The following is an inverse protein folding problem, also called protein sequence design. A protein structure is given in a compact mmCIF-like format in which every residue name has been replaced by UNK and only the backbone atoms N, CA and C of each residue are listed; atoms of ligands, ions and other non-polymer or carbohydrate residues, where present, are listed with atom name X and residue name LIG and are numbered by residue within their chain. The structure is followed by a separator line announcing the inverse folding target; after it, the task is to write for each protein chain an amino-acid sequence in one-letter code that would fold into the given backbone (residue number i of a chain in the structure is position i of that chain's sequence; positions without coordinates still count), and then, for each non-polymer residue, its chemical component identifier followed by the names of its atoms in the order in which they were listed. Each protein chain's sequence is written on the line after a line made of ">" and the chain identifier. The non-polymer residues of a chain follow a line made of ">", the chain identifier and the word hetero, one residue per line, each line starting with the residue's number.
data_IF_707754061874
#
_entry.id   IF_707754061874
#
_cell.length_a   1.000
_cell.length_b   1.000
_cell.length_c   1.000
_cell.angle_alpha   90.00
_cell.angle_beta   90.00
_cell.angle_gamma   90.00
#
_symmetry.space_group_name_H-M   'P 1'
#
loop_
_entity.id
_entity.type
_entity.pdbx_description
1 polymer ?
#
# COMPACT_ATOMS: atom_id res chain seq x y z
N UNK A 1 -33.63 32.70 -43.52
CA UNK A 1 -33.86 31.83 -42.08
C UNK A 1 -33.56 30.58 -41.60
N UNK A 2 -33.16 30.22 -40.89
CA UNK A 2 -33.15 28.87 -39.94
C UNK A 2 -33.93 28.74 -38.93
N UNK A 3 -34.07 27.53 -38.80
CA UNK A 3 -35.34 27.46 -37.65
C UNK A 3 -34.32 27.33 -35.88
N UNK A 4 -34.90 28.27 -34.92
CA UNK A 4 -34.24 27.67 -33.82
C UNK A 4 -34.59 25.84 -33.46
N UNK A 5 -34.12 25.33 -32.82
CA UNK A 5 -33.70 24.31 -32.11
C UNK A 5 -34.04 24.59 -30.44
N UNK A 6 -34.95 23.56 -29.91
CA UNK A 6 -35.03 23.72 -28.19
C UNK A 6 -33.97 23.21 -27.64
N UNK A 7 -33.70 23.99 -26.31
CA UNK A 7 -32.90 23.36 -25.47
C UNK A 7 -33.37 21.88 -24.77
N UNK A 8 -32.49 21.24 -24.63
CA UNK A 8 -32.66 19.87 -24.04
C UNK A 8 -33.02 19.65 -22.45
N UNK A 9 -33.71 18.85 -22.04
CA UNK A 9 -34.23 18.83 -20.59
C UNK A 9 -33.27 18.83 -19.49
N UNK A 10 -33.09 19.07 -18.31
CA UNK A 10 -31.92 18.60 -17.04
C UNK A 10 -32.42 16.90 -17.00
N UNK A 11 -31.18 16.48 -17.26
CA UNK A 11 -31.12 15.13 -16.99
C UNK A 11 -30.81 15.00 -15.14
N UNK A 12 -31.21 14.16 -14.34
CA UNK A 12 -31.46 14.27 -13.18
C UNK A 12 -30.13 13.56 -12.27
N UNK A 13 -29.86 14.21 -11.64
CA UNK A 13 -28.20 13.65 -11.08
C UNK A 13 -28.86 12.35 -10.03
N UNK A 14 -28.10 10.84 -10.92
CA UNK A 14 -28.62 9.85 -10.33
C UNK A 14 -27.74 9.61 -8.96
N UNK A 15 -28.29 9.18 -8.20
CA UNK A 15 -27.44 9.94 -6.37
C UNK A 15 -26.58 8.21 -6.63
N UNK A 16 -25.16 8.23 -5.78
CA UNK A 16 -24.30 7.08 -5.67
C UNK A 16 -24.74 5.73 -4.90
N UNK A 17 -25.59 5.10 -5.73
CA UNK A 17 -25.58 3.81 -5.21
C UNK A 17 -24.63 3.02 -4.46
N UNK A 18 -24.67 2.33 -3.20
CA UNK A 18 -23.82 2.10 -2.40
C UNK A 18 -22.86 1.08 -2.70
N UNK A 19 -21.93 1.54 -2.45
CA UNK A 19 -20.59 0.22 -2.26
C UNK A 19 -21.24 -0.95 -1.72
N UNK A 20 -20.89 -2.42 -2.01
CA UNK A 20 -21.49 -3.17 -1.73
C UNK A 20 -20.70 -3.65 -0.05
N UNK A 21 -21.77 -3.27 0.89
CA UNK A 21 -21.35 -3.45 2.10
C UNK A 21 -21.33 -5.17 2.42
N UNK A 22 -20.88 -5.56 3.25
CA UNK A 22 -20.59 -6.51 3.68
C UNK A 22 -21.45 -6.93 4.94
N UNK A 23 -22.59 -8.01 3.96
CA UNK A 23 -23.98 -7.79 5.42
C UNK A 23 -23.33 -8.27 6.29
N UNK A 24 -23.02 -7.50 7.58
CA UNK A 24 -22.66 -8.36 8.93
C UNK A 24 -23.35 -8.89 9.26
N UNK A 25 -23.33 -10.37 9.72
CA UNK A 25 -23.86 -11.73 10.40
C UNK A 25 -24.66 -10.97 11.46
N UNK A 26 -25.39 -11.83 11.19
CA UNK A 26 -27.07 -11.82 12.25
C UNK A 26 -26.42 -12.11 13.27
N UNK A 27 -26.39 -11.19 14.65
CA UNK A 27 -25.76 -11.54 15.72
C UNK A 27 -25.97 -13.39 16.33
N UNK A 28 -24.98 -13.83 16.02
CA UNK A 28 -25.52 -15.19 16.85
C UNK A 28 -24.05 -16.21 15.88
N UNK A 29 -23.77 -15.94 14.93
CA UNK A 29 -22.55 -16.76 14.96
C UNK A 29 -20.66 -16.45 15.29
N UNK A 30 -20.16 -17.33 15.31
CA UNK A 30 -18.51 -16.85 15.77
C UNK A 30 -18.07 -16.34 14.51
N UNK A 31 -17.81 -14.69 14.05
CA UNK A 31 -16.99 -14.29 13.30
C UNK A 31 -15.10 -14.90 13.26
N UNK A 32 -15.50 -15.22 11.20
CA UNK A 32 -14.20 -16.28 10.71
C UNK A 32 -12.82 -15.38 11.22
N UNK A 33 -12.84 -14.09 11.12
CA UNK A 33 -11.79 -13.25 11.66
C UNK A 33 -12.21 -12.10 12.63
N UNK A 34 -11.39 -11.85 13.22
CA UNK A 34 -11.52 -10.72 14.61
C UNK A 34 -11.00 -10.09 14.06
N UNK A 35 -12.14 -8.80 14.44
CA UNK A 35 -12.27 -7.11 13.79
C UNK A 35 -11.81 -6.34 15.04
N UNK A 36 -11.66 -6.89 16.39
CA UNK A 36 -11.89 -5.79 17.70
C UNK A 36 -9.99 -5.16 17.72
N UNK A 37 -8.78 -5.66 17.12
CA UNK A 37 -8.15 -4.78 16.47
C UNK A 37 -7.05 -5.25 15.63
N UNK A 38 -5.93 -4.26 15.23
CA UNK A 38 -5.39 -4.46 13.85
C UNK A 38 -4.42 -5.89 14.30
N UNK A 39 -4.18 -6.23 15.74
CA UNK A 39 -3.32 -7.59 16.11
C UNK A 39 -4.70 -8.54 16.40
N UNK A 40 -5.75 -8.48 16.39
CA UNK A 40 -6.69 -9.93 16.62
C UNK A 40 -7.30 -10.41 14.97
N UNK A 41 -7.07 -8.98 13.91
CA UNK A 41 -7.07 -9.27 12.76
C UNK A 41 -5.93 -10.20 12.49
N UNK A 42 -4.52 -9.67 12.35
CA UNK A 42 -3.59 -10.49 12.18
C UNK A 42 -3.76 -11.56 12.26
N UNK A 43 -3.92 -12.17 13.64
CA UNK A 43 -3.34 -13.40 14.24
C UNK A 43 -4.91 -14.02 13.89
N UNK A 44 -5.58 -13.93 13.39
CA UNK A 44 -6.89 -14.64 13.26
C UNK A 44 -6.67 -15.05 11.70
N UNK A 45 -6.43 -14.03 10.78
CA UNK A 45 -5.78 -14.16 9.04
C UNK A 45 -4.79 -15.07 9.12
N UNK A 46 -3.45 -15.34 10.12
CA UNK A 46 -2.67 -16.13 9.67
C UNK A 46 -2.70 -17.49 10.91
N UNK A 47 -4.07 -17.75 11.37
CA UNK A 47 -4.03 -19.27 12.51
C UNK A 47 -4.24 -20.69 11.59
N UNK A 48 -3.43 -21.78 12.08
CA UNK A 48 -3.31 -21.46 13.72
C UNK A 48 -2.40 -20.70 13.96
N UNK A 49 -0.98 -20.24 13.12
CA UNK A 49 0.26 -19.73 13.12
C UNK A 49 0.07 -18.71 13.99
N UNK A 50 1.56 -18.56 15.26
CA UNK A 50 1.48 -17.52 16.50
C UNK A 50 2.28 -16.28 15.50
N UNK A 51 1.58 -15.09 16.41
CA UNK A 51 2.43 -14.35 15.70
C UNK A 51 3.61 -13.95 15.85
N UNK A 52 4.02 -14.31 16.82
CA UNK A 52 5.68 -14.75 17.87
C UNK A 52 6.27 -15.60 16.56
N UNK A 53 5.63 -16.66 16.51
CA UNK A 53 6.29 -17.68 15.40
C UNK A 53 6.26 -17.17 13.88
N UNK A 54 5.45 -16.73 13.48
CA UNK A 54 5.63 -15.47 11.95
C UNK A 54 6.42 -15.16 12.03
N UNK A 55 6.42 -13.80 12.79
CA UNK A 55 7.74 -12.85 13.01
C UNK A 55 8.84 -13.60 13.24
N UNK A 56 9.23 -14.34 13.79
CA UNK A 56 10.32 -14.86 14.21
C UNK A 56 10.64 -15.81 13.37
N UNK A 57 10.27 -16.61 12.85
CA UNK A 57 10.57 -17.71 11.40
C UNK A 57 10.61 -17.90 10.54
N UNK A 58 9.44 -16.84 9.56
CA UNK A 58 8.66 -16.78 8.60
C UNK A 58 9.22 -15.60 7.95
N UNK A 59 8.68 -14.01 8.94
CA UNK A 59 9.14 -13.19 8.31
C UNK A 59 9.83 -12.48 7.53
N UNK A 60 10.43 -12.50 6.80
CA UNK A 60 11.68 -12.05 6.02
C UNK A 60 12.27 -12.98 5.77
N UNK A 61 12.06 -14.32 6.07
CA UNK A 61 12.99 -15.23 5.86
C UNK A 61 12.64 -16.53 4.97
N UNK A 62 11.51 -17.04 5.05
CA UNK A 62 10.84 -18.42 4.03
C UNK A 62 9.58 -18.23 4.27
N UNK A 63 9.12 -19.07 2.71
CA UNK A 63 7.98 -19.23 2.53
C UNK A 63 6.67 -20.11 3.93
N UNK A 64 5.56 -19.50 3.85
CA UNK A 64 4.58 -20.31 5.12
C UNK A 64 3.27 -20.51 4.22
N UNK A 65 3.04 -21.61 4.03
CA UNK A 65 1.74 -22.60 3.60
C UNK A 65 0.90 -22.49 4.64
N UNK A 66 -0.47 -21.91 4.66
CA UNK A 66 -1.12 -22.64 5.63
C UNK A 66 -2.43 -23.14 4.89
N UNK A 67 -2.51 -24.03 4.11
CA UNK A 67 -3.63 -25.36 3.79
C UNK A 67 -4.51 -25.52 5.22
N UNK A 68 -6.00 -25.26 4.87
CA UNK A 68 -7.34 -25.47 5.59
C UNK A 68 -8.08 -26.34 4.97
N UNK A 69 -9.46 -26.85 5.84
CA UNK A 69 -10.16 -27.49 5.28
C UNK A 69 -11.62 -27.11 6.19
N UNK A 70 -11.82 -25.69 6.53
CA UNK A 70 -12.51 -25.06 6.68
C UNK A 70 -14.00 -23.74 6.37
N UNK A 71 -15.03 -24.95 5.58
CA UNK A 71 -16.08 -24.80 4.88
C UNK A 71 -16.95 -23.13 4.95
N UNK A 72 -16.47 -22.65 6.33
CA UNK A 72 -16.68 -21.56 6.68
C UNK A 72 -16.12 -19.73 6.16
N UNK A 73 -14.86 -20.28 6.87
CA UNK A 73 -13.58 -19.80 6.28
C UNK A 73 -13.32 -19.88 4.71
N UNK A 74 -13.39 -20.87 4.12
CA UNK A 74 -13.56 -20.89 2.43
C UNK A 74 -15.14 -19.86 1.96
N UNK A 75 -15.84 -19.95 2.37
CA UNK A 75 -17.10 -19.22 2.06
C UNK A 75 -16.91 -17.45 2.20
N UNK A 76 -16.26 -17.50 3.43
CA UNK A 76 -15.89 -16.14 3.76
C UNK A 76 -14.93 -15.57 2.80
N UNK A 77 -13.68 -15.78 2.15
CA UNK A 77 -12.77 -16.01 1.85
C UNK A 77 -13.40 -15.47 0.09
N UNK A 78 -14.13 -16.48 -0.42
CA UNK A 78 -15.07 -16.16 -1.66
C UNK A 78 -15.82 -14.93 -1.32
N UNK A 79 -16.49 -14.77 0.20
CA UNK A 79 -17.17 -13.17 -0.20
C UNK A 79 -16.32 -12.15 -0.41
N UNK A 80 -15.05 -12.23 -0.14
CA UNK A 80 -14.29 -10.81 -0.33
C UNK A 80 -14.18 -10.26 -1.40
N UNK A 81 -14.36 -11.03 -2.68
CA UNK A 81 -13.89 -10.80 -4.36
C UNK A 81 -14.49 -11.78 -5.03
N UNK A 82 -15.28 -11.50 -6.09
CA UNK A 82 -15.95 -12.75 -7.17
C UNK A 82 -15.38 -12.41 -8.51
N UNK A 83 -15.32 -13.70 -9.11
CA UNK A 83 -15.44 -13.10 -11.06
C UNK A 83 -16.68 -12.48 -11.14
N UNK A 84 -18.04 -12.83 -10.87
CA UNK A 84 -19.16 -12.10 -10.97
C UNK A 84 -19.06 -10.48 -10.65
N UNK A 85 -18.52 -9.90 -9.64
CA UNK A 85 -18.10 -8.69 -9.23
C UNK A 85 -17.46 -7.50 -10.83
N UNK A 86 -16.80 -8.09 -11.10
CA UNK A 86 -15.75 -7.20 -12.83
C UNK A 86 -17.42 -6.89 -13.51
N UNK A 87 -18.26 -7.38 -13.32
CA UNK A 87 -19.62 -6.33 -14.09
C UNK A 87 -20.12 -5.91 -13.17
N UNK A 88 -19.80 -5.22 -12.50
CA UNK A 88 -20.41 -4.07 -11.11
C UNK A 88 -19.49 -3.16 -11.12
N UNK A 89 -18.07 -3.53 -11.19
CA UNK A 89 -16.76 -2.83 -11.65
C UNK A 89 -16.92 -2.06 -12.72
N UNK A 90 -17.05 -2.96 -13.90
CA UNK A 90 -16.49 -1.93 -15.05
C UNK A 90 -17.73 -1.10 -15.58
N UNK A 91 -19.04 -1.36 -15.05
CA UNK A 91 -20.08 -0.11 -14.74
C UNK A 91 -19.70 1.24 -14.32
N UNK A 92 -19.11 1.34 -13.17
CA UNK A 92 -18.67 2.17 -12.32
C UNK A 92 -17.12 3.02 -12.85
N UNK A 93 -16.92 2.55 -14.15
CA UNK A 93 -15.36 3.17 -14.95
C UNK A 93 -13.98 2.76 -14.68
N UNK A 94 -13.99 1.59 -15.06
CA UNK A 94 -12.30 0.96 -14.93
C UNK A 94 -12.05 1.35 -16.14
N UNK A 95 -9.93 1.64 -16.14
CA UNK A 95 -9.27 1.41 -17.04
C UNK A 95 -8.12 1.12 -17.39
N UNK A 96 -7.94 0.50 -18.33
CA UNK A 96 -6.47 -0.48 -18.45
C UNK A 96 -5.33 0.34 -18.32
N UNK A 97 -4.45 0.06 -17.45
CA UNK A 97 -2.98 -0.13 -16.86
C UNK A 97 -2.78 0.81 -15.37
N UNK A 98 -4.24 1.74 -15.27
CA UNK A 98 -4.66 2.21 -14.01
C UNK A 98 -5.27 1.23 -13.07
N UNK A 99 -6.63 0.74 -13.55
CA UNK A 99 -7.32 -0.21 -12.78
C UNK A 99 -7.59 -1.45 -12.80
N UNK A 100 -7.45 -2.37 -14.26
CA UNK A 100 -7.12 -3.09 -14.11
C UNK A 100 -5.82 -3.48 -15.30
N UNK A 101 -5.52 -4.70 -15.29
CA UNK A 101 -4.39 -5.05 -16.83
C UNK A 101 -5.02 -6.44 -16.79
N UNK A 102 -4.84 -6.85 -18.05
CA UNK A 102 -5.27 -7.79 -18.91
C UNK A 102 -3.53 -8.97 -19.59
N UNK A 103 -3.36 -9.83 -18.98
CA UNK A 103 -2.03 -10.73 -19.76
C UNK A 103 -1.80 -12.00 -19.56
N UNK A 104 -0.84 -12.34 -20.36
CA UNK A 104 -0.88 -13.69 -20.70
C UNK A 104 0.39 -14.32 -20.80
N UNK A 105 1.24 -15.44 -19.53
CA UNK A 105 2.19 -16.00 -20.09
C UNK A 105 2.27 -16.33 -21.53
N UNK A 106 3.41 -16.37 -22.16
CA UNK A 106 3.37 -17.11 -23.39
C UNK A 106 5.08 -17.29 -23.40
N UNK A 107 5.54 -18.70 -23.82
CA UNK A 107 7.07 -18.55 -23.41
C UNK A 107 7.42 -18.47 -22.91
N UNK A 108 7.70 -18.37 -20.91
CA UNK A 108 8.02 -17.87 -20.37
C UNK A 108 7.82 -16.08 -20.37
N UNK A 109 7.45 -15.56 -21.18
CA UNK A 109 7.18 -13.96 -21.60
C UNK A 109 6.06 -13.72 -21.27
N UNK A 110 5.75 -12.57 -20.51
CA UNK A 110 4.36 -11.91 -20.24
C UNK A 110 3.99 -11.04 -20.81
N UNK A 111 3.20 -11.40 -22.23
CA UNK A 111 1.94 -10.43 -23.10
C UNK A 111 1.26 -9.65 -22.32
N UNK A 112 1.50 -8.30 -22.27
CA UNK A 112 0.69 -7.76 -21.97
C UNK A 112 -0.75 -7.66 -23.34
N UNK A 113 -2.43 -7.39 -22.81
CA UNK A 113 -3.43 -7.48 -23.70
C UNK A 113 -4.22 -6.98 -23.63
N UNK A 114 -3.73 -5.47 -22.80
CA UNK A 114 -4.55 -3.95 -22.61
C UNK A 114 -5.23 -3.72 -24.04
N UNK A 115 -5.95 -2.71 -23.75
CA UNK A 115 -6.66 -1.49 -24.92
C UNK A 115 -6.45 -0.53 -23.82
N UNK A 116 -6.47 0.91 -25.23
CA UNK A 116 -6.58 1.94 -24.29
C UNK A 116 -8.26 2.40 -23.86
N UNK A 117 -7.51 3.29 -23.01
CA UNK A 117 -9.02 3.67 -22.10
C UNK A 117 -9.65 2.84 -21.24
N UNK A 118 -10.93 3.14 -21.08
CA UNK A 118 -11.98 2.44 -20.77
C UNK A 118 -12.19 0.88 -20.89
N UNK A 119 -12.54 0.20 -19.52
CA UNK A 119 -12.16 -1.07 -19.47
C UNK A 119 -13.67 -2.13 -19.53
N UNK A 120 -13.96 -2.87 -20.68
CA UNK A 120 -15.62 -3.32 -20.59
C UNK A 120 -15.52 -4.68 -20.10
N UNK A 121 -16.72 -5.22 -19.61
CA UNK A 121 -16.67 -6.37 -19.04
C UNK A 121 -16.71 -7.41 -20.01
N UNK A 122 -17.37 -7.14 -21.27
CA UNK A 122 -17.28 -7.88 -22.58
C UNK A 122 -16.16 -8.69 -22.87
N UNK A 123 -15.60 -7.34 -22.71
CA UNK A 123 -13.98 -7.81 -23.20
C UNK A 123 -13.10 -7.88 -22.23
N UNK A 124 -13.38 -7.97 -21.19
CA UNK A 124 -12.27 -8.43 -20.04
C UNK A 124 -12.67 -10.23 -20.02
N UNK A 125 -14.02 -10.25 -20.41
CA UNK A 125 -14.80 -11.67 -20.22
C UNK A 125 -14.59 -12.30 -21.66
N UNK A 126 -13.85 -11.58 -22.43
CA UNK A 126 -13.99 -12.18 -23.93
C UNK A 126 -12.36 -12.88 -24.10
N UNK A 127 -11.43 -12.12 -23.49
CA UNK A 127 -10.24 -12.09 -23.59
C UNK A 127 -9.71 -13.33 -22.09
N UNK A 128 -10.91 -13.25 -21.24
CA UNK A 128 -10.68 -14.39 -20.35
C UNK A 128 -10.72 -15.76 -20.48
N UNK A 129 -12.06 -15.78 -21.34
CA UNK A 129 -12.55 -17.20 -22.08
C UNK A 129 -11.74 -17.48 -23.22
N UNK A 130 -11.89 -16.26 -23.81
CA UNK A 130 -11.08 -16.95 -25.46
C UNK A 130 -9.36 -17.21 -25.60
N UNK A 131 -9.06 -16.15 -25.39
CA UNK A 131 -7.30 -15.73 -25.68
C UNK A 131 -7.03 -16.65 -23.51
N UNK A 132 -7.61 -17.28 -23.35
CA UNK A 132 -6.66 -17.83 -21.36
C UNK A 132 -6.42 -16.83 -20.59
N UNK A 133 -6.73 -15.38 -20.86
CA UNK A 133 -5.89 -14.02 -20.04
C UNK A 133 -6.00 -14.75 -18.45
N UNK A 134 -5.22 -13.87 -17.87
CA UNK A 134 -4.91 -13.61 -16.56
C UNK A 134 -5.70 -12.03 -16.57
N UNK A 135 -6.45 -11.32 -15.83
CA UNK A 135 -6.87 -10.26 -15.41
C UNK A 135 -6.38 -10.21 -14.29
N UNK A 136 -5.39 -8.73 -14.15
CA UNK A 136 -5.00 -8.35 -12.78
C UNK A 136 -5.48 -6.93 -12.10
N UNK A 137 -6.63 -6.94 -11.06
CA UNK A 137 -6.68 -5.54 -10.48
C UNK A 137 -5.78 -4.92 -10.07
N UNK A 138 -5.45 -3.74 -10.25
CA UNK A 138 -4.37 -3.23 -9.60
C UNK A 138 -5.42 -2.19 -8.34
N UNK A 139 -5.18 -2.05 -6.95
CA UNK A 139 -5.85 -1.81 -5.85
C UNK A 139 -7.39 -2.33 -6.05
N UNK A 140 -7.94 -3.57 -5.72
CA UNK A 140 -8.50 -4.35 -6.37
C UNK A 140 -10.12 -3.71 -5.78
N UNK A 141 -10.27 -3.85 -4.30
CA UNK A 141 -11.59 -3.48 -3.47
C UNK A 141 -11.50 -2.02 -3.04
N UNK A 142 -10.47 -1.34 -2.47
CA UNK A 142 -9.22 -1.54 -2.66
C UNK A 142 -8.04 -2.73 -1.46
N UNK A 143 -7.39 -3.87 -1.96
CA UNK A 143 -6.42 -4.81 -1.21
C UNK A 143 -4.75 -5.15 -1.86
N UNK A 144 -4.24 -4.69 -0.80
CA UNK A 144 -2.46 -4.95 -0.53
C UNK A 144 -2.30 -6.34 -0.89
N UNK A 145 -0.98 -6.55 -1.09
CA UNK A 145 -0.38 -8.33 -1.22
C UNK A 145 -0.14 -9.48 -0.69
N UNK A 146 -0.95 -10.21 -0.01
CA UNK A 146 -0.04 -11.85 0.64
C UNK A 146 -1.87 -12.94 0.17
N UNK A 147 -1.12 -14.23 -0.24
CA UNK A 147 -1.95 -14.60 -1.11
C UNK A 147 -2.92 -15.02 -0.79
N UNK A 148 -4.46 -15.21 -0.67
CA UNK A 148 -5.70 -15.46 -0.26
C UNK A 148 -6.39 -16.24 -1.39
N UNK A 149 -6.69 -17.58 -1.29
CA UNK A 149 -7.00 -18.41 -2.06
C UNK A 149 -8.82 -18.03 -2.66
N UNK A 150 -9.24 -17.48 -3.08
CA UNK A 150 -10.83 -17.08 -3.07
C UNK A 150 -11.76 -17.79 -4.01
N UNK A 151 -11.61 -18.41 -5.70
CA UNK A 151 -12.48 -19.22 -5.94
C UNK A 151 -11.29 -20.35 -6.70
N UNK A 152 -11.98 -21.51 -6.92
CA UNK A 152 -11.24 -22.33 -7.42
C UNK A 152 -10.07 -22.78 -7.41
N UNK A 153 -8.85 -23.58 -7.54
CA UNK A 153 -8.19 -23.87 -7.27
C UNK A 153 -6.67 -23.19 -8.48
N UNK A 154 -5.65 -23.48 -7.53
CA UNK A 154 -4.30 -22.91 -8.20
C UNK A 154 -3.07 -23.54 -7.49
N UNK A 155 -2.11 -24.08 -8.88
CA UNK A 155 -1.33 -24.24 -8.24
C UNK A 155 -0.33 -23.92 -8.44
N UNK A 156 0.91 -23.57 -7.55
CA UNK A 156 1.89 -22.42 -7.44
C UNK A 156 3.47 -23.25 -7.25
N UNK A 157 4.55 -22.95 -7.73
CA UNK A 157 5.65 -23.00 -7.33
C UNK A 157 6.30 -22.14 -7.05
N UNK A 158 7.09 -22.10 -6.04
CA UNK A 158 7.99 -21.00 -5.21
C UNK A 158 9.51 -21.53 -5.81
N UNK A 159 10.51 -20.48 -5.70
CA UNK A 159 11.49 -21.01 -6.10
C UNK A 159 12.76 -20.03 -5.28
N UNK A 160 14.18 -20.28 -4.92
CA UNK A 160 14.45 -19.71 -3.82
C UNK A 160 14.81 -18.30 -4.54
N UNK A 161 15.23 -17.07 -3.98
CA UNK A 161 15.75 -15.81 -4.21
C UNK A 161 17.16 -15.87 -4.99
N UNK A 162 16.82 -14.95 -6.65
CA UNK A 162 18.13 -14.63 -7.51
C UNK A 162 18.68 -13.52 -6.43
N UNK A 163 17.67 -12.40 -5.64
CA UNK A 163 18.46 -11.36 -4.92
C UNK A 163 17.47 -11.74 -3.67
N UNK A 164 17.85 -12.31 -2.57
CA UNK A 164 17.51 -12.30 -1.53
C UNK A 164 16.77 -10.40 -1.18
N UNK A 165 15.79 -11.06 -0.56
CA UNK A 165 14.98 -9.25 0.04
C UNK A 165 14.94 -8.69 -0.78
N UNK A 166 14.96 -8.68 -2.39
CA UNK A 166 15.00 -7.35 -3.54
C UNK A 166 14.35 -6.38 -3.45
N UNK A 167 14.79 -5.27 -3.60
CA UNK A 167 13.86 -4.36 -3.33
C UNK A 167 13.07 -3.49 -4.62
N UNK A 168 13.07 -4.23 -5.57
CA UNK A 168 12.78 -4.19 -6.98
C UNK A 168 12.08 -5.44 -8.03
N UNK A 169 11.36 -4.90 -8.76
CA UNK A 169 10.56 -6.54 -9.71
C UNK A 169 11.26 -6.70 -10.35
N UNK A 170 12.08 -8.08 -10.83
CA UNK A 170 12.70 -8.70 -11.72
C UNK A 170 11.63 -9.31 -12.43
N UNK A 171 11.51 -10.11 -13.84
CA UNK A 171 11.03 -11.18 -14.47
C UNK A 171 12.02 -11.50 -14.78
N UNK A 172 12.26 -13.15 -13.67
CA UNK A 172 13.29 -14.19 -14.24
C UNK A 172 12.85 -15.09 -14.72
N UNK A 173 13.65 -15.90 -15.54
CA UNK A 173 13.80 -16.42 -17.12
C UNK A 173 13.93 -18.53 -16.35
N UNK A 174 12.81 -19.30 -16.63
CA UNK A 174 12.59 -20.51 -16.28
C UNK A 174 13.55 -21.57 -16.19
N UNK A 175 14.74 -20.89 -17.37
CA UNK A 175 15.66 -21.60 -17.18
C UNK A 175 17.08 -21.46 -15.99
N UNK A 176 16.76 -20.28 -15.46
CA UNK A 176 17.76 -19.41 -14.55
C UNK A 176 17.23 -19.84 -12.75
N UNK A 177 16.33 -20.27 -12.81
CA UNK A 177 15.53 -20.23 -11.42
C UNK A 177 15.75 -21.22 -10.55
N UNK A 178 15.82 -22.77 -11.53
CA UNK A 178 16.32 -23.99 -11.10
C UNK A 178 15.14 -24.61 -10.90
N UNK A 179 15.03 -25.89 -9.77
CA UNK A 179 14.31 -25.86 -9.63
C UNK A 179 13.27 -25.96 -8.50
N UNK A 180 11.69 -25.78 -8.18
CA UNK A 180 10.70 -25.35 -7.12
C UNK A 180 11.71 -25.72 -5.33
N UNK A 181 11.20 -24.87 -4.64
CA UNK A 181 11.83 -25.41 -3.62
C UNK A 181 10.36 -25.88 -3.08
N UNK A 182 9.22 -25.14 -3.47
CA UNK A 182 7.72 -25.61 -3.36
C UNK A 182 7.01 -25.79 -4.12
N UNK A 183 6.28 -26.69 -4.30
CA UNK A 183 5.19 -27.04 -5.55
C UNK A 183 3.90 -27.88 -4.58
N UNK A 184 2.64 -26.76 -5.00
CA UNK A 184 1.44 -27.71 -4.18
C UNK A 184 0.10 -27.03 -5.06
N UNK A 185 -0.93 -27.06 -4.66
CA UNK A 185 -2.20 -26.52 -4.77
C UNK A 185 -2.65 -25.75 -3.67
N UNK A 186 -3.33 -24.33 -3.84
CA UNK A 186 -4.07 -23.70 -2.99
C UNK A 186 -5.30 -23.71 -3.19
N UNK A 187 -6.47 -24.34 -2.29
CA UNK A 187 -7.70 -23.94 -2.67
C UNK A 187 -8.29 -23.08 -1.98
N UNK A 188 -10.00 -22.53 -2.21
CA UNK A 188 -9.99 -21.63 -1.35
C UNK A 188 -10.45 -21.44 0.80
N UNK A 189 -9.80 -20.55 1.19
CA UNK A 189 -9.57 -21.00 2.30
C UNK A 189 -8.25 -20.79 3.32
N UNK A 190 -7.13 -21.17 1.95
CA UNK A 190 -5.50 -21.17 2.19
C UNK A 190 -5.25 -20.11 2.10
N UNK A 191 -3.61 -19.54 2.89
CA UNK A 191 -3.19 -18.64 3.35
C UNK A 191 -2.23 -19.09 2.64
N UNK A 192 -1.18 -17.93 1.73
CA UNK A 192 0.30 -17.89 1.58
C UNK A 192 1.16 -16.88 1.43
N UNK A 193 1.83 -16.77 2.67
CA UNK A 193 3.10 -15.88 2.30
C UNK A 193 4.47 -16.05 1.95
N UNK A 194 5.11 -15.00 1.29
CA UNK A 194 6.27 -15.38 0.98
C UNK A 194 7.33 -14.15 1.58
N UNK A 195 8.21 -13.75 1.47
CA UNK A 195 8.75 -12.67 1.48
C UNK A 195 9.39 -12.07 0.26
N UNK A 196 9.45 -10.63 -0.28
CA UNK A 196 10.27 -9.84 -1.47
C UNK A 196 11.59 -10.78 -2.06
N UNK A 197 11.35 -11.02 -3.17
CA UNK A 197 12.69 -11.27 -3.94
C UNK A 197 12.32 -13.11 -4.21
N UNK A 198 11.10 -13.91 -3.21
CA UNK A 198 10.45 -15.34 -3.52
C UNK A 198 10.27 -15.00 -5.15
N UNK A 199 10.98 -15.55 -5.82
CA UNK A 199 10.44 -16.12 -7.19
C UNK A 199 9.62 -17.17 -7.17
N UNK A 200 8.24 -16.79 -8.13
CA UNK A 200 7.18 -17.72 -8.03
C UNK A 200 6.34 -17.79 -9.41
N UNK A 201 5.79 -18.67 -9.17
CA UNK A 201 4.60 -18.85 -10.69
C UNK A 201 3.57 -19.60 -10.00
N UNK A 202 2.27 -19.46 -11.36
CA UNK A 202 1.06 -20.46 -10.53
C UNK A 202 0.41 -20.49 -11.94
N UNK A 203 -0.45 -21.76 -12.11
CA UNK A 203 -1.26 -22.25 -12.94
C UNK A 203 -2.56 -22.35 -12.60
N UNK A 204 -3.50 -22.41 -13.10
CA UNK A 204 -5.10 -23.01 -12.80
C UNK A 204 -5.04 -24.30 -13.55
N UNK A 205 -5.11 -25.34 -12.72
CA UNK A 205 -5.15 -26.78 -13.07
C UNK A 205 -6.16 -26.89 -14.35
N UNK A 206 -6.12 -28.19 -15.30
CA UNK A 206 -7.02 -28.31 -16.49
C UNK A 206 -8.07 -28.49 -15.71
N UNK A 207 -9.10 -28.65 -16.66
CA UNK A 207 -10.92 -28.93 -16.01
C UNK A 207 -10.94 -28.14 -15.41
N UNK A 208 -10.45 -27.07 -14.56
CA UNK A 208 -10.95 -26.12 -13.47
C UNK A 208 -11.50 -24.60 -14.68
N UNK A 209 -12.74 -24.18 -14.37
CA UNK A 209 -12.83 -22.68 -15.25
C UNK A 209 -12.37 -22.09 -14.86
N UNK A 210 -11.79 -21.56 -13.81
CA UNK A 210 -11.06 -20.14 -13.28
C UNK A 210 -10.08 -20.84 -11.90
N UNK A 211 -9.37 -19.71 -11.49
CA UNK A 211 -9.39 -18.91 -10.68
C UNK A 211 -8.85 -18.22 -10.07
N UNK A 212 -9.04 -17.88 -9.15
CA UNK A 212 -9.78 -16.24 -8.51
C UNK A 212 -8.31 -16.89 -6.72
N UNK A 213 -7.95 -15.64 -6.78
CA UNK A 213 -7.09 -15.21 -5.19
C UNK A 213 -6.94 -13.58 -5.18
N UNK A 214 -7.03 -13.45 -4.27
CA UNK A 214 -6.90 -11.68 -3.78
C UNK A 214 -5.22 -12.04 -2.90
N UNK A 215 -4.04 -10.99 -3.48
CA UNK A 215 -3.04 -11.19 -2.23
C UNK A 215 -3.23 -9.52 -1.50
N UNK A 216 -3.63 -9.92 0.09
CA UNK A 216 -3.37 -8.88 1.22
C UNK A 216 -1.65 -8.47 2.06
N UNK A 217 -1.48 -7.29 2.06
CA UNK A 217 -0.01 -6.59 1.94
C UNK A 217 0.61 -5.34 3.00
N UNK A 218 1.94 -5.37 3.31
CA UNK A 218 2.79 -4.28 3.39
C UNK A 218 4.23 -4.01 3.02
N UNK A 219 5.37 -3.65 3.42
CA UNK A 219 6.61 -3.49 3.17
C UNK A 219 7.64 -3.09 1.95
N UNK A 220 6.46 -2.44 1.14
CA UNK A 220 7.41 -1.74 0.07
C UNK A 220 8.20 -0.45 0.47
N UNK A 221 9.68 -0.48 -0.18
CA UNK A 221 10.06 0.86 0.59
C UNK A 221 10.48 0.92 1.99
N UNK A 222 10.43 -0.14 3.07
CA UNK A 222 10.36 -0.32 4.05
C UNK A 222 11.51 -0.63 4.89
N UNK A 223 12.43 -0.70 4.36
CA UNK A 223 14.08 -1.28 5.05
C UNK A 223 14.76 -0.14 5.78
N UNK A 224 15.66 -1.35 7.04
CA UNK A 224 16.18 -0.50 7.72
C UNK A 224 17.61 0.73 6.33
N UNK A 225 17.56 0.22 5.27
CA UNK A 225 18.40 1.04 4.33
C UNK A 225 17.14 2.81 4.09
N UNK A 226 15.88 2.76 3.83
CA UNK A 226 15.60 3.40 3.68
C UNK A 226 14.83 4.16 4.89
N UNK A 227 14.56 3.96 6.21
CA UNK A 227 14.73 4.81 7.18
C UNK A 227 16.21 5.39 7.61
N UNK A 228 17.32 4.73 7.08
CA UNK A 228 18.17 5.61 7.43
C UNK A 228 18.55 6.32 6.70
N UNK A 229 18.11 6.44 5.19
CA UNK A 229 18.11 7.73 4.14
C UNK A 229 17.20 9.11 4.92
N UNK A 230 16.04 8.83 4.84
CA UNK A 230 15.08 9.50 6.01
C UNK A 230 15.78 10.15 7.18
N UNK A 231 16.53 9.45 7.63
CA UNK A 231 17.06 9.52 9.26
C UNK A 231 18.35 10.73 8.65
N UNK A 232 18.99 10.44 7.80
CA UNK A 232 20.05 10.90 8.19
C UNK A 232 19.76 11.93 6.96
N UNK A 233 18.44 12.09 6.18
CA UNK A 233 18.37 13.83 5.67
C UNK A 233 17.88 14.83 6.70
N UNK A 234 16.97 14.09 7.73
CA UNK A 234 16.86 14.57 9.21
C UNK A 234 17.64 15.05 9.97
N UNK A 235 18.62 14.71 10.53
CA UNK A 235 19.84 14.76 10.89
C UNK A 235 20.49 16.10 9.99
N UNK A 236 21.09 15.91 8.74
CA UNK A 236 21.83 16.47 7.94
C UNK A 236 21.08 18.08 7.77
N UNK A 237 20.06 18.27 7.91
CA UNK A 237 19.41 19.64 8.07
C UNK A 237 19.40 20.22 9.06
N UNK A 238 19.10 19.41 10.17
CA UNK A 238 18.93 19.75 11.58
C UNK A 238 20.66 20.42 11.75
N UNK A 239 21.94 19.84 11.67
CA UNK A 239 22.93 19.46 12.21
C UNK A 239 22.91 21.05 11.22
N UNK A 240 22.97 21.26 10.06
CA UNK A 240 22.97 22.03 9.54
C UNK A 240 22.58 23.18 9.19
N UNK A 241 21.69 23.54 10.81
CA UNK A 241 21.45 24.37 11.53
C UNK A 241 22.58 25.19 12.40
N UNK A 242 22.88 24.55 13.23
CA UNK A 242 24.39 24.83 13.85
C UNK A 242 25.53 24.79 12.96
N UNK A 243 26.35 23.44 12.54
CA UNK A 243 27.30 23.49 11.68
C UNK A 243 27.37 24.12 10.38
N UNK A 244 28.34 25.01 10.54
CA UNK A 244 28.29 25.92 9.01
C UNK A 244 29.45 24.71 8.07
N UNK A 245 30.02 23.59 8.18
CA UNK A 245 30.90 22.63 7.69
C UNK A 245 29.48 22.26 6.88
N UNK A 246 28.78 21.37 7.48
CA UNK A 246 27.39 20.85 6.65
C UNK A 246 26.80 22.22 5.72
N UNK A 247 27.00 23.26 5.47
CA UNK A 247 26.31 24.17 4.80
C UNK A 247 27.97 24.61 3.87
N UNK A 248 28.82 24.28 4.03
CA UNK A 248 30.10 24.76 3.37
C UNK A 248 29.87 24.22 2.23
N UNK A 249 29.66 25.16 0.96
CA UNK A 249 30.12 24.20 -0.47
C UNK A 249 30.93 23.28 -0.63
N UNK A 250 30.84 22.26 -1.67
CA UNK A 250 31.48 21.65 -2.12
C UNK A 250 33.11 22.70 -3.08
N UNK A 251 34.11 21.57 -3.51
CA UNK A 251 35.03 22.18 -3.99
C UNK A 251 34.40 22.34 -5.43
N UNK A 252 35.19 23.60 -6.05
CA UNK A 252 34.90 23.43 -7.80
C UNK A 252 35.45 21.96 -8.47
N UNK A 253 34.54 21.82 -9.43
CA UNK A 253 34.75 20.67 -10.40
C UNK A 253 34.98 19.31 -9.74
N UNK A 254 34.74 19.75 -8.13
CA UNK A 254 34.28 17.86 -7.40
C UNK A 254 33.55 16.81 -8.08
N UNK A 255 32.23 17.03 -8.62
CA UNK A 255 31.57 16.44 -9.46
C UNK A 255 32.04 16.03 -10.56
N UNK A 256 33.09 16.39 -11.43
CA UNK A 256 33.88 16.14 -12.38
C UNK A 256 35.24 15.31 -12.67
N UNK A 257 35.27 14.79 -11.12
CA UNK A 257 36.68 14.04 -10.83
C UNK A 257 35.93 12.58 -10.23
N UNK A 258 36.74 11.62 -10.20
CA UNK A 258 36.36 10.37 -9.34
C UNK A 258 36.53 10.59 -7.54
N UNK A 259 36.24 9.74 -6.79
CA UNK A 259 36.29 10.09 -5.21
C UNK A 259 37.16 10.73 -4.80
N UNK A 260 38.08 11.56 -4.45
CA UNK A 260 39.15 12.22 -4.25
C UNK A 260 39.00 11.65 -2.53
N UNK A 261 40.47 11.46 -2.08
CA UNK A 261 40.83 11.09 -0.24
C UNK A 261 40.13 11.83 0.34
N UNK A 262 40.40 13.07 -0.25
CA UNK A 262 39.46 14.21 0.62
C UNK A 262 38.52 14.12 1.29
N UNK A 263 36.85 14.32 -0.21
CA UNK A 263 36.38 14.17 -0.23
C UNK A 263 35.73 12.80 0.77
N UNK A 264 36.23 11.85 0.58
CA UNK A 264 36.03 10.43 1.32
C UNK A 264 36.25 10.98 2.96
N UNK A 265 37.26 11.07 3.45
CA UNK A 265 37.90 11.77 4.42
C UNK A 265 36.71 12.95 5.13
N UNK A 266 36.21 13.74 4.75
CA UNK A 266 35.66 14.88 5.14
C UNK A 266 34.06 14.02 5.24
N UNK A 267 33.34 13.23 4.20
CA UNK A 267 32.01 12.91 4.42
C UNK A 267 32.19 11.41 5.26
N UNK A 268 33.52 11.00 5.60
CA UNK A 268 33.32 9.88 7.03
C UNK A 268 34.13 10.88 7.98
N UNK A 269 34.06 11.97 8.03
CA UNK A 269 33.95 13.17 9.35
C UNK A 269 32.53 13.00 9.89
N UNK A 270 32.11 13.77 8.62
CA UNK A 270 30.41 13.81 9.22
C UNK A 270 29.45 12.87 9.24
N UNK A 271 29.58 11.81 9.05
CA UNK A 271 29.36 10.40 9.22
C UNK A 271 29.71 10.09 10.38
N UNK A 272 30.61 10.20 11.15
CA UNK A 272 30.35 9.98 12.72
C UNK A 272 30.03 10.84 13.91
N UNK A 273 30.29 12.03 13.26
CA UNK A 273 29.21 13.37 13.94
C UNK A 273 27.50 13.42 13.91
N UNK A 274 27.12 12.86 12.61
CA UNK A 274 25.62 12.45 12.97
C UNK A 274 25.44 11.21 13.56
N UNK A 275 26.23 10.39 13.67
CA UNK A 275 25.34 8.99 14.37
C UNK A 275 26.25 9.34 15.48
N UNK A 276 27.42 10.07 16.55
CA UNK A 276 27.33 10.67 17.83
C UNK A 276 26.28 11.27 18.22
N UNK A 277 25.66 12.46 17.13
CA UNK A 277 24.26 13.06 17.35
C UNK A 277 23.42 12.30 17.30
N UNK A 278 23.14 11.33 16.60
CA UNK A 278 22.15 10.07 16.66
C UNK A 278 22.14 9.47 17.90
N UNK A 279 22.95 9.21 18.99
CA UNK A 279 22.97 8.21 20.10
C UNK A 279 22.56 9.28 21.27
N UNK A 280 23.80 10.75 20.98
CA UNK A 280 23.47 11.67 22.33
C UNK A 280 21.82 11.92 22.37
N UNK A 281 21.15 12.74 20.96
CA UNK A 281 20.30 13.36 21.43
C UNK A 281 18.93 12.71 21.08
N UNK A 282 18.09 12.84 21.88
CA UNK A 282 16.56 12.33 21.69
C UNK A 282 15.39 13.64 21.56
N UNK A 283 16.13 13.84 20.28
CA UNK A 283 15.01 14.50 19.14
C UNK A 283 14.00 14.21 18.77
N UNK A 284 12.87 14.73 17.91
CA UNK A 284 11.58 14.16 17.39
C UNK A 284 12.27 14.79 15.95
N UNK A 285 13.14 13.93 15.02
CA UNK A 285 13.56 14.45 14.17
C UNK A 285 12.26 14.31 12.97
N UNK A 286 12.36 15.45 11.56
CA UNK A 286 11.42 14.98 10.38
C UNK A 286 11.74 13.84 9.86
N UNK A 287 10.64 13.28 9.09
CA UNK A 287 10.57 12.04 8.39
C UNK A 287 9.56 12.14 7.04
N UNK A 288 10.15 12.19 5.79
CA UNK A 288 9.52 11.76 4.95
C UNK A 288 8.31 10.76 4.62
N UNK A 289 9.09 9.74 4.97
CA UNK A 289 8.66 8.24 5.76
C UNK A 289 7.13 8.37 6.43
N UNK A 290 7.66 8.74 7.29
CA UNK A 290 6.29 9.13 8.41
C UNK A 290 4.81 10.13 8.03
N UNK A 291 5.53 10.90 7.00
CA UNK A 291 4.44 11.67 6.12
C UNK A 291 3.82 11.13 5.03
N UNK A 292 4.55 10.41 4.03
CA UNK A 292 4.02 9.85 3.09
C UNK A 292 2.91 8.44 3.59
N UNK A 293 2.97 8.22 4.85
CA UNK A 293 2.62 6.77 5.56
C UNK A 293 1.34 7.21 5.98
N UNK A 294 0.96 8.66 6.51
CA UNK A 294 0.32 9.06 7.01
C UNK A 294 -0.82 9.41 5.74
N UNK A 295 -0.24 9.92 5.02
CA UNK A 295 -0.69 10.69 4.02
C UNK A 295 -1.43 9.61 2.60
N UNK A 296 -0.90 8.35 2.75
CA UNK A 296 -1.56 7.42 1.80
C UNK A 296 -1.95 6.17 2.03
N UNK A 297 -2.08 6.06 3.56
CA UNK A 297 -3.04 4.89 3.72
C UNK A 297 -4.27 5.29 4.15
N UNK A 298 -5.14 4.23 4.32
CA UNK A 298 -6.45 4.06 3.52
C UNK A 298 -7.27 4.58 5.37
N UNK A 299 -8.27 5.51 5.37
CA UNK A 299 -8.83 6.06 6.86
C UNK A 299 -9.41 5.00 7.42
N UNK A 300 -9.80 5.10 8.82
CA UNK A 300 -10.27 4.24 9.38
C UNK A 300 -11.96 3.43 9.09
N UNK A 301 -12.14 2.27 8.71
CA UNK A 301 -13.38 1.75 8.79
C UNK A 301 -14.10 2.20 9.64
N UNK A 302 -15.61 2.50 8.85
CA UNK A 302 -16.69 3.23 9.88
C UNK A 302 -17.92 2.13 8.13
N UNK A 303 -19.09 2.48 9.44
CA UNK A 303 -20.38 1.81 9.15
C UNK A 303 -20.89 3.30 8.34
N UNK A 304 -21.48 3.15 7.54
CA UNK A 304 -22.65 4.34 7.54
C UNK A 304 -21.94 5.79 6.21
N UNK A 305 -22.03 6.73 6.47
CA UNK A 305 -21.46 8.15 5.84
C UNK A 305 -20.03 8.48 6.09
N UNK A 306 -19.98 8.19 7.39
CA UNK A 306 -18.23 8.54 8.06
C UNK A 306 -18.57 9.80 8.44
N UNK A 307 -19.61 9.81 9.13
CA UNK A 307 -19.95 11.49 9.86
C UNK A 307 -18.72 11.34 11.08
N UNK A 308 -18.79 10.63 11.67
CA UNK A 308 -18.30 10.20 12.87
C UNK A 308 -16.45 10.68 12.77
N UNK A 309 -16.01 10.21 11.29
CA UNK A 309 -14.76 10.71 11.10
C UNK A 309 -13.92 12.26 11.00
N UNK A 310 -15.45 12.86 10.34
CA UNK A 310 -15.03 14.19 10.01
C UNK A 310 -15.83 15.50 11.38
N UNK A 311 -16.62 15.03 12.10
CA UNK A 311 -17.62 15.71 13.06
C UNK A 311 -17.24 15.06 14.40
N UNK A 312 -16.74 16.02 15.26
CA UNK A 312 -16.27 15.60 16.87
C UNK A 312 -17.57 15.40 17.57
N UNK A 313 -18.35 14.15 17.60
CA UNK A 313 -19.66 13.84 18.38
C UNK A 313 -19.46 14.01 20.25
N UNK A 314 -20.62 13.62 20.61
CA UNK A 314 -20.57 14.53 22.38
C UNK A 314 -20.31 15.55 22.45
N UNK A 315 -19.98 15.51 24.26
CA UNK A 315 -19.81 16.99 24.83
C UNK A 315 -18.10 17.25 24.18
N UNK A 316 -17.81 18.54 24.17
CA UNK A 316 -16.60 19.42 24.27
C UNK A 316 -16.06 18.90 25.35
N UNK A 317 -14.78 18.19 25.75
CA UNK A 317 -14.14 18.22 26.43
C UNK A 317 -14.01 19.60 27.75
N UNK A 318 -13.62 19.17 28.65
CA UNK A 318 -13.29 20.31 29.97
C UNK A 318 -12.36 19.71 30.94
N UNK A 319 -11.84 21.06 31.66
CA UNK A 319 -10.53 20.78 32.63
C UNK A 319 -10.77 19.30 33.61
N UNK A 320 -11.90 19.09 33.66
CA UNK A 320 -12.45 18.30 34.84
C UNK A 320 -12.73 16.86 33.84
N UNK A 321 -12.92 16.81 32.55
CA UNK A 321 -13.05 15.85 31.96
C UNK A 321 -11.81 14.16 31.57
N UNK A 322 -12.54 13.24 31.77
CA UNK A 322 -11.61 12.39 31.59
C UNK A 322 -11.95 11.97 30.24
N UNK A 323 -10.61 12.23 29.66
CA UNK A 323 -10.26 11.85 28.43
C UNK A 323 -9.62 11.02 27.59
N UNK A 324 -9.52 10.13 26.47
CA UNK A 324 -9.18 8.69 25.93
C UNK A 324 -9.17 9.08 24.34
N UNK A 325 -7.69 8.73 23.79
CA UNK A 325 -7.34 9.22 22.24
C UNK A 325 -7.79 7.96 21.73
N UNK A 326 -9.18 8.45 20.91
CA UNK A 326 -9.50 7.79 19.99
C UNK A 326 -8.86 7.34 18.54
N UNK A 327 -8.22 6.42 17.53
CA UNK A 327 -7.86 6.37 16.17
C UNK A 327 -6.13 6.60 16.56
N UNK A 328 -5.88 5.96 17.72
CA UNK A 328 -4.28 5.90 17.69
C UNK A 328 -3.24 5.67 16.88
N UNK A 329 -3.96 4.45 16.58
CA UNK A 329 -2.88 3.86 15.26
C UNK A 329 -3.18 4.60 13.91
N UNK A 330 -4.04 5.73 13.49
CA UNK A 330 -3.96 6.26 12.35
C UNK A 330 -3.66 7.83 12.36
N UNK A 331 -2.64 8.12 13.92
CA UNK A 331 -2.18 9.46 14.26
C UNK A 331 -0.33 9.05 14.00
N UNK A 332 0.31 10.32 14.24
CA UNK A 332 1.62 9.84 13.62
C UNK A 332 1.98 11.61 14.02
N UNK A 333 3.15 11.84 14.66
CA UNK A 333 4.00 12.21 15.36
C UNK A 333 5.19 12.60 14.64
N UNK A 334 5.88 14.26 14.04
CA UNK A 334 6.38 14.39 13.30
C UNK A 334 6.77 16.09 13.34
N UNK A 335 8.06 16.71 13.38
CA UNK A 335 8.14 17.80 12.85
C UNK A 335 8.05 18.16 11.58
N UNK A 336 7.99 19.69 10.95
CA UNK A 336 8.12 19.99 9.66
C UNK A 336 9.43 20.64 9.26
N UNK A 337 10.42 20.69 8.47
CA UNK A 337 11.00 21.44 8.07
C UNK A 337 10.85 22.90 8.28
N UNK A 338 11.63 23.65 9.55
CA UNK A 338 11.65 25.54 9.32
C UNK A 338 11.17 26.20 8.35
N UNK A 339 10.44 26.40 7.97
CA UNK A 339 10.17 27.26 6.79
C UNK A 339 9.70 28.76 7.38
N UNK A 340 9.66 28.86 8.69
CA UNK A 340 9.69 30.43 8.81
C UNK A 340 10.60 31.00 9.50
N UNK A 341 11.23 31.57 8.65
CA UNK A 341 12.56 32.46 9.23
C UNK A 341 12.34 34.23 9.26
N UNK A 342 10.49 33.90 9.62
CA UNK A 342 9.83 35.25 9.82
C UNK A 342 10.12 36.39 11.31
N UNK A 343 11.68 36.73 11.49
CA UNK A 343 11.32 37.75 12.72
C UNK A 343 10.61 37.83 13.83
N UNK A 344 11.21 36.93 14.65
CA UNK A 344 11.64 36.93 16.28
C UNK A 344 12.25 35.51 16.53
N UNK A 345 13.15 35.92 17.63
CA UNK A 345 13.97 34.62 18.55
C UNK A 345 12.82 33.59 19.41
N UNK A 346 12.15 32.82 18.89
CA UNK A 346 11.43 31.77 19.39
C UNK A 346 11.78 30.55 18.69
N UNK A 347 12.71 29.51 18.90
CA UNK A 347 12.30 28.61 18.55
C UNK A 347 11.06 27.57 18.45
N UNK A 348 10.44 27.45 17.30
CA UNK A 348 9.08 27.40 16.97
C UNK A 348 9.24 25.45 16.43
N UNK A 349 9.34 24.71 17.01
CA UNK A 349 9.08 23.48 17.05
C UNK A 349 7.92 23.25 16.67
N UNK A 350 7.36 23.42 15.09
CA UNK A 350 6.08 23.01 15.00
C UNK A 350 5.61 21.27 15.41
N UNK A 351 4.99 20.73 15.92
CA UNK A 351 4.88 19.50 16.02
C UNK A 351 3.51 19.35 15.40
N UNK A 352 2.95 18.97 14.44
CA UNK A 352 2.00 18.46 13.49
C UNK A 352 1.43 17.32 13.95
N UNK A 353 0.36 17.20 14.68
CA UNK A 353 -0.40 16.34 14.23
C UNK A 353 -1.18 16.33 12.90
N UNK A 354 -0.64 15.16 12.08
CA UNK A 354 -1.25 14.77 10.59
C UNK A 354 -2.43 13.95 10.97
N UNK A 355 -3.73 13.92 10.81
CA UNK A 355 -4.80 13.14 10.70
C UNK A 355 -5.47 13.50 9.43
N UNK A 356 -5.92 12.58 8.49
CA UNK A 356 -6.84 12.58 7.02
C UNK A 356 -7.75 13.18 7.58
N UNK A 357 -8.71 13.66 8.43
CA UNK A 357 -9.52 14.38 8.74
C UNK A 357 -9.11 15.92 9.51
N UNK A 358 -7.99 15.90 9.62
CA UNK A 358 -7.51 18.09 10.26
C UNK A 358 -5.73 17.63 10.65
N UNK A 359 -5.14 18.51 9.79
CA UNK A 359 -3.90 19.22 10.67
C UNK A 359 -4.15 19.87 11.54
N UNK A 360 -4.20 19.44 12.87
CA UNK A 360 -4.20 20.21 14.30
C UNK A 360 -2.39 21.00 14.36
N UNK A 361 -1.91 22.08 13.64
CA UNK A 361 -1.08 23.15 14.25
C UNK A 361 -1.17 23.32 15.33
N UNK A 362 -0.76 23.13 16.31
CA UNK A 362 -0.38 23.62 18.03
C UNK A 362 0.42 24.46 17.84
N UNK A 363 -0.27 26.03 17.13
CA UNK A 363 0.13 27.35 17.07
C UNK A 363 -1.26 28.08 17.36
N UNK A 364 -1.03 29.27 17.47
CA UNK A 364 -1.82 30.37 18.26
C UNK A 364 -2.15 30.94 16.58
N UNK A 365 -3.70 31.04 16.14
CA UNK A 365 -4.44 31.94 15.39
C UNK A 365 -3.82 33.25 15.33
N UNK A 366 -3.95 33.47 14.39
CA UNK A 366 -5.38 34.49 13.39
C UNK A 366 -5.37 34.06 11.62
N UNK A 367 -6.83 33.84 11.53
CA UNK A 367 -6.90 33.46 9.99
C UNK A 367 -7.11 35.26 9.27
N UNK A 368 -7.56 34.98 8.04
CA UNK A 368 -7.24 34.59 6.63
C UNK A 368 -6.86 35.62 5.39
N UNK A 369 -6.38 34.88 4.47
CA UNK A 369 -6.35 35.46 2.95
C UNK A 369 -6.42 34.14 2.01
N UNK A 370 -7.31 34.16 0.96
CA UNK A 370 -7.43 33.06 -0.39
C UNK A 370 -6.38 33.54 -1.60
N UNK A 371 -5.86 32.65 -1.93
CA UNK A 371 -5.53 32.27 -3.22
C UNK A 371 -6.04 30.80 -3.88
N UNK A 372 -6.31 30.70 -5.55
CA UNK A 372 -7.07 29.27 -6.09
C UNK A 372 -5.60 28.22 -6.30
N UNK A 373 -6.50 27.37 -6.62
CA UNK A 373 -5.69 25.67 -7.20
C UNK A 373 -5.33 26.39 -8.09
N UNK A 374 -4.09 25.19 -8.97
CA UNK A 374 -3.85 25.32 -10.05
C UNK A 374 -3.59 23.15 -10.17
N UNK A 375 -3.69 22.50 -11.64
CA UNK A 375 -3.86 21.19 -11.76
C UNK A 375 -2.22 20.92 -11.68
N UNK A 376 -1.93 19.95 -10.95
CA UNK A 376 -0.96 19.03 -10.51
C UNK A 376 -1.20 17.65 -11.24
N UNK A 377 0.03 17.62 -12.16
CA UNK A 377 -0.24 15.89 -12.67
C UNK A 377 0.13 15.11 -11.71
N UNK A 378 -0.77 13.77 -11.40
CA UNK A 378 -0.63 12.81 -10.64
C UNK A 378 0.69 11.98 -10.94
N UNK A 379 1.97 11.77 -10.59
CA UNK A 379 2.82 10.96 -10.70
C UNK A 379 2.19 10.08 -9.13
N UNK A 380 2.09 8.53 -9.05
CA UNK A 380 2.05 8.15 -7.91
C UNK A 380 3.58 7.91 -7.11
N UNK A 381 3.48 8.11 -5.68
CA UNK A 381 4.57 7.81 -4.99
C UNK A 381 4.50 6.48 -4.20
N UNK A 382 5.88 5.97 -3.64
CA UNK A 382 6.33 4.64 -4.20
C UNK A 382 6.44 3.96 -2.46
N UNK A 383 5.14 4.17 -1.88
CA UNK A 383 5.89 3.60 -0.46
C UNK A 383 3.93 3.57 0.40
N UNK A 384 2.98 3.05 -0.53
CA UNK A 384 1.34 2.90 -0.08
C UNK A 384 1.95 1.27 -0.48
N UNK A 385 1.13 0.57 0.54
CA UNK A 385 0.91 -0.90 0.54
C UNK A 385 0.35 -1.98 -1.11
N UNK A 386 0.85 -1.46 -1.90
CA UNK A 386 0.99 -2.04 -3.22
C UNK A 386 -0.33 -3.16 -3.03
N UNK A 387 -1.21 -3.10 -4.31
CA UNK A 387 -2.55 -4.20 -4.15
C UNK A 387 -3.04 -4.43 -5.31
N UNK A 388 -3.30 -5.81 -5.26
CA UNK A 388 -3.48 -7.00 -6.37
C UNK A 388 -3.95 -8.27 -6.19
N UNK A 389 -5.16 -8.56 -7.33
CA UNK A 389 -6.00 -9.93 -7.23
C UNK A 389 -5.83 -10.68 -8.33
N UNK A 390 -5.75 -11.26 -8.82
CA UNK A 390 -5.49 -12.07 -10.02
C UNK A 390 -6.95 -13.14 -10.18
N UNK A 391 -7.56 -12.95 -11.48
CA UNK A 391 -8.28 -14.07 -12.21
C UNK A 391 -7.85 -14.67 -13.46
N UNK A 392 -7.26 -15.77 -12.93
CA UNK A 392 -6.47 -16.51 -14.04
C UNK A 392 -7.32 -17.63 -14.48
N UNK A 393 -6.98 -18.32 -15.84
CA UNK A 393 -7.48 -19.47 -16.28
C UNK A 393 -6.05 -20.51 -17.49
N UNK A 394 -4.94 -19.78 -17.22
CA UNK A 394 -3.38 -19.87 -17.76
C UNK A 394 -2.52 -19.30 -16.32
N UNK A 395 -0.79 -19.81 -17.25
CA UNK A 395 -0.07 -18.77 -16.29
C UNK A 395 0.31 -17.38 -16.35
N UNK A 396 -0.04 -16.94 -15.32
CA UNK A 396 0.88 -15.76 -14.70
C UNK A 396 2.36 -16.12 -15.60
N UNK A 397 3.56 -15.49 -15.69
CA UNK A 397 5.39 -15.36 -15.95
C UNK A 397 5.20 -15.31 -14.24
N UNK A 398 6.41 -15.50 -14.00
CA UNK A 398 7.44 -14.97 -12.45
C UNK A 398 7.91 -13.54 -12.73
#
# INVERSE_FOLDING_TARGET
>A
MPKKAKPAEHGEEEEPLPCKQVKVEAAGGPSTLNFDSPSGLFQSLISPIKTETFFQEFWEQKPLLIQRDDPALAAYYQSLFRLTDLKSLCSRGMYYGRDVNVCRCINGKKKVLNKDGKAHFLQLRKDFDQKRATIQFHQPQRFKVFILQLEGEKHWRLYHPTVPLAREYSVEAEDRIGRPAHEFTLKPGDLLYFPRGTIHQADTPPGLAHSTHVTISTYQNSSWGDILLDTISGLVFDTAKEDVALRAGIPRQLLLVETIPFATRKLSGFLRTLADRLEGTKELLSSDMKKDFIMHRLPPYCVGDGTELSTPGGKLPRLDSIVRLQFKDHIVLTVGPDQDHSLNGIIRSQITLASNYSVLNLGACPFPKNLPALPLRWCLPPSSPAMLLHLGSCRPCA
#
